data_IF_756309624737
#
_entry.id   IF_756309624737
#
_cell.length_a   1.000
_cell.length_b   1.000
_cell.length_c   1.000
_cell.angle_alpha   90.00
_cell.angle_beta   90.00
_cell.angle_gamma   90.00
#
_symmetry.space_group_name_H-M   'P 1'
#
loop_
_entity.id
_entity.type
_entity.pdbx_description
1 polymer ?
#
# COMPACT_ATOMS: atom_id res chain seq x y z
N UNK A 1 -4.78 11.88 -23.01
CA UNK A 1 -3.98 11.69 -21.39
C UNK A 1 -2.84 12.40 -21.56
N UNK A 2 -2.58 13.77 -21.13
CA UNK A 2 -1.04 14.19 -20.74
C UNK A 2 0.14 13.16 -20.44
N UNK A 3 1.34 13.08 -20.66
CA UNK A 3 1.71 12.33 -20.04
C UNK A 3 2.47 13.50 -18.56
N UNK A 4 2.74 12.89 -17.57
CA UNK A 4 3.39 13.62 -16.63
C UNK A 4 4.46 13.97 -16.90
N UNK A 5 5.21 15.28 -17.09
CA UNK A 5 6.15 15.44 -17.95
C UNK A 5 7.24 16.07 -16.90
N UNK A 6 6.53 16.39 -15.74
CA UNK A 6 7.17 17.19 -14.67
C UNK A 6 7.67 16.85 -12.82
N UNK A 7 8.75 16.83 -13.04
CA UNK A 7 8.87 15.88 -11.07
C UNK A 7 8.35 17.13 -10.20
N UNK A 8 7.87 18.19 -10.15
CA UNK A 8 7.21 19.37 -9.32
C UNK A 8 5.41 19.32 -9.73
N UNK A 9 4.74 18.27 -10.47
CA UNK A 9 3.25 18.03 -10.75
C UNK A 9 2.70 17.63 -9.18
N UNK A 10 1.70 18.63 -9.12
CA UNK A 10 0.79 18.76 -7.72
C UNK A 10 0.35 17.05 -7.69
N UNK A 11 -0.10 16.51 -8.71
CA UNK A 11 -0.71 15.31 -8.97
C UNK A 11 -0.06 14.06 -9.23
N UNK A 12 1.44 14.37 -8.93
CA UNK A 12 2.44 13.48 -8.63
C UNK A 12 2.73 12.68 -7.56
N UNK A 13 2.71 14.21 -6.40
CA UNK A 13 2.36 14.09 -5.17
C UNK A 13 1.22 13.17 -4.45
N UNK A 14 0.15 13.58 -4.79
CA UNK A 14 -1.03 12.95 -4.46
C UNK A 14 -0.81 11.03 -4.76
N UNK A 15 -0.21 11.03 -6.08
CA UNK A 15 0.32 9.42 -6.59
C UNK A 15 0.78 8.72 -5.49
N UNK A 16 1.99 9.73 -5.06
CA UNK A 16 2.86 9.23 -3.79
C UNK A 16 2.21 9.23 -2.66
N UNK A 17 1.56 10.01 -2.17
CA UNK A 17 0.92 10.22 -1.08
C UNK A 17 -0.25 8.84 -0.85
N UNK A 18 -1.12 8.75 -2.23
CA UNK A 18 -1.80 7.49 -1.83
C UNK A 18 -0.90 6.12 -1.97
N UNK A 19 0.64 6.28 -2.45
CA UNK A 19 1.11 4.61 -2.47
C UNK A 19 1.75 4.44 -1.50
N UNK A 20 2.06 5.39 -0.65
CA UNK A 20 2.63 5.22 0.56
C UNK A 20 1.85 4.91 2.03
N UNK A 21 0.81 5.66 1.50
CA UNK A 21 -0.68 5.22 2.23
C UNK A 21 -1.12 3.66 2.56
N UNK A 22 -0.72 3.36 1.27
CA UNK A 22 -1.40 1.58 1.19
C UNK A 22 -0.20 1.03 1.48
N UNK A 23 1.21 1.07 1.10
CA UNK A 23 2.22 0.18 1.24
C UNK A 23 2.21 0.44 3.17
N UNK A 24 2.20 1.66 3.47
CA UNK A 24 2.27 1.46 5.25
C UNK A 24 1.37 0.28 6.06
N UNK A 25 -0.01 0.69 5.68
CA UNK A 25 -1.18 0.24 6.26
C UNK A 25 -0.86 -1.55 6.06
N UNK A 26 -0.46 -1.80 4.53
CA UNK A 26 0.30 -3.36 3.91
C UNK A 26 0.98 -3.85 4.93
N UNK A 27 2.19 -3.03 5.29
CA UNK A 27 3.61 -3.23 6.04
C UNK A 27 2.89 -3.65 7.80
N UNK A 28 1.90 -3.21 8.10
CA UNK A 28 1.50 -3.72 9.24
C UNK A 28 1.07 -5.24 9.58
N UNK A 29 -0.25 -5.48 8.05
CA UNK A 29 -0.23 -6.76 7.87
C UNK A 29 1.34 -7.79 8.02
N UNK A 30 1.95 -7.65 7.16
CA UNK A 30 3.81 -7.86 6.50
C UNK A 30 4.22 -7.90 8.15
N UNK A 31 4.84 -6.69 8.58
CA UNK A 31 5.21 -7.02 9.91
C UNK A 31 4.79 -7.79 11.18
N UNK A 32 3.68 -7.82 11.42
CA UNK A 32 2.16 -8.91 12.19
C UNK A 32 2.52 -10.17 12.26
N UNK A 33 2.75 -10.65 10.97
CA UNK A 33 2.15 -12.23 10.69
C UNK A 33 3.91 -12.59 11.34
N UNK A 34 3.81 -13.08 11.88
CA UNK A 34 4.84 -13.92 12.35
C UNK A 34 4.61 -15.81 11.46
N UNK A 35 3.20 -15.88 11.18
CA UNK A 35 3.12 -17.50 10.09
C UNK A 35 2.62 -17.09 9.14
N UNK A 36 2.13 -18.02 8.41
CA UNK A 36 1.53 -17.64 7.16
C UNK A 36 -0.02 -17.14 7.33
N UNK A 37 -0.12 -15.88 6.20
CA UNK A 37 -1.04 -15.48 6.16
C UNK A 37 -2.83 -15.89 6.10
N UNK A 38 -2.81 -17.28 5.97
CA UNK A 38 -3.81 -18.36 6.20
C UNK A 38 -4.15 -19.34 7.37
N UNK A 39 -2.78 -19.61 8.15
CA UNK A 39 -3.13 -20.26 9.25
C UNK A 39 -3.47 -20.32 10.42
N UNK A 40 -2.98 -18.42 11.11
CA UNK A 40 -3.22 -18.38 12.12
C UNK A 40 -4.63 -16.89 11.63
N UNK A 41 -5.82 -17.33 11.92
CA UNK A 41 -6.85 -16.60 11.61
C UNK A 41 -6.79 -15.28 12.01
N UNK A 42 -6.26 -14.23 10.79
CA UNK A 42 -6.00 -13.24 10.98
C UNK A 42 -6.87 -12.16 11.67
N UNK A 43 -6.43 -11.16 12.45
CA UNK A 43 -7.23 -10.56 13.36
C UNK A 43 -8.53 -9.67 12.36
N UNK A 44 -9.59 -10.25 12.02
CA UNK A 44 -11.00 -9.70 11.48
C UNK A 44 -10.85 -7.81 11.89
N UNK A 45 -10.97 -7.55 12.58
CA UNK A 45 -10.93 -5.89 13.25
C UNK A 45 -9.87 -5.30 12.86
N UNK A 46 -8.50 -5.82 12.12
CA UNK A 46 -7.82 -5.10 11.30
C UNK A 46 -8.17 -5.00 10.20
N UNK A 47 -8.29 -6.08 9.79
CA UNK A 47 -8.70 -6.33 8.13
C UNK A 47 -9.47 -5.04 7.92
N UNK A 48 -10.86 -5.25 8.47
CA UNK A 48 -11.48 -3.92 8.83
C UNK A 48 -11.31 -2.58 9.08
N UNK A 49 -10.37 -2.39 9.62
CA UNK A 49 -9.61 -0.85 9.94
C UNK A 49 -8.77 -0.78 8.57
N UNK A 50 -8.37 -1.85 8.10
CA UNK A 50 -7.85 -1.95 6.90
C UNK A 50 -8.54 -1.20 5.64
N UNK A 51 -9.91 -1.96 5.83
CA UNK A 51 -10.53 -1.49 4.16
C UNK A 51 -11.41 0.06 4.59
N UNK A 52 -11.44 0.32 5.67
CA UNK A 52 -12.00 1.86 6.37
C UNK A 52 -10.82 2.89 5.90
N UNK A 53 -10.04 2.55 6.30
CA UNK A 53 -8.51 3.44 6.01
C UNK A 53 -8.45 3.58 4.35
N UNK A 54 -8.45 2.54 3.84
CA UNK A 54 -7.68 2.37 2.39
C UNK A 54 -9.37 3.04 1.88
N UNK A 55 -10.14 2.96 2.14
CA UNK A 55 -11.50 3.67 1.06
C UNK A 55 -11.46 4.87 1.72
N UNK A 56 -11.22 5.88 2.65
CA UNK A 56 -10.87 7.14 3.02
C UNK A 56 -9.94 7.34 2.55
N UNK A 57 -8.38 7.09 2.15
CA UNK A 57 -7.29 7.37 1.62
C UNK A 57 -7.77 7.47 0.26
N UNK A 58 -8.41 6.48 -0.60
CA UNK A 58 -9.01 6.39 -2.11
C UNK A 58 -10.02 7.81 -2.17
N UNK A 59 -10.42 8.02 -1.73
CA UNK A 59 -12.10 8.84 -1.79
C UNK A 59 -11.02 10.57 -1.55
N UNK A 60 -9.82 10.49 -0.64
CA UNK A 60 -9.03 11.52 -0.47
C UNK A 60 -8.07 11.62 -1.23
N UNK A 61 -7.85 10.75 -2.24
CA UNK A 61 -6.98 10.71 -3.31
C UNK A 61 -7.61 11.48 -5.12
N UNK A 62 -9.17 11.11 -4.71
CA UNK A 62 -10.12 10.85 -5.99
C UNK A 62 -10.77 12.56 -5.58
N UNK A 63 -10.78 13.17 -4.70
CA UNK A 63 -11.92 14.15 -4.28
C UNK A 63 -11.30 15.30 -3.75
N UNK A 64 -9.47 15.10 -3.29
CA UNK A 64 -8.77 16.40 -1.75
C UNK A 64 -7.99 17.01 -3.01
N UNK A 65 -8.72 17.90 -3.23
CA UNK A 65 -7.81 19.30 -3.80
C UNK A 65 -7.54 20.13 -2.57
N UNK A 66 -6.03 20.56 -2.66
CA UNK A 66 -5.82 20.44 -1.23
C UNK A 66 -4.72 22.47 -2.09
N UNK A 67 -5.06 23.49 -1.80
CA UNK A 67 -4.40 24.22 -2.32
C UNK A 67 -3.77 24.60 -1.27
N UNK A 68 -3.35 24.27 0.15
CA UNK A 68 -2.59 24.66 0.70
C UNK A 68 -1.31 23.68 0.80
N UNK A 69 -1.44 22.64 0.53
CA UNK A 69 -0.37 21.74 0.24
C UNK A 69 -0.08 21.56 -1.26
N UNK A 70 -0.63 22.25 -1.95
CA UNK A 70 0.17 22.28 -3.65
C UNK A 70 -0.27 20.81 -4.05
N UNK A 71 -1.62 20.05 -3.57
CA UNK A 71 -1.65 19.04 -4.29
C UNK A 71 -3.38 18.65 -4.81
N UNK A 72 -3.02 18.00 -5.86
CA UNK A 72 -4.60 17.88 -6.67
C UNK A 72 -4.64 16.60 -7.31
N UNK A 73 -6.30 16.49 -6.83
CA UNK A 73 -7.13 15.37 -6.68
C UNK A 73 -6.78 14.81 -8.69
N UNK A 74 -6.62 13.36 -8.41
CA UNK A 74 -6.23 12.25 -9.47
C UNK A 74 -7.60 11.49 -10.08
N UNK A 75 -7.76 11.78 -11.11
CA UNK A 75 -8.16 10.85 -11.92
C UNK A 75 -8.31 9.50 -10.84
N UNK A 76 -9.47 8.38 -11.01
CA UNK A 76 -9.58 7.19 -10.85
C UNK A 76 -8.52 6.17 -11.50
N UNK A 77 -8.71 6.67 -12.63
CA UNK A 77 -7.42 5.70 -13.10
C UNK A 77 -6.07 5.58 -12.93
N UNK A 78 -5.57 6.45 -12.10
CA UNK A 78 -4.22 6.64 -11.04
C UNK A 78 -4.28 5.79 -9.77
N UNK A 79 -5.36 6.08 -9.52
CA UNK A 79 -5.72 5.07 -7.79
C UNK A 79 -5.66 3.76 -8.42
N UNK A 80 -6.42 3.65 -9.37
CA UNK A 80 -6.47 2.01 -10.03
C UNK A 80 -4.93 1.74 -10.10
N UNK A 81 -4.20 2.59 -10.68
CA UNK A 81 -2.52 2.06 -11.13
C UNK A 81 -1.71 1.84 -9.81
N UNK A 82 -1.73 3.05 -8.53
CA UNK A 82 -1.13 3.18 -7.50
C UNK A 82 -1.85 1.73 -6.55
N UNK A 83 -2.72 1.26 -6.84
CA UNK A 83 -3.36 -0.21 -6.17
C UNK A 83 -2.81 -1.44 -6.49
N UNK A 84 -2.57 -1.40 -7.82
CA UNK A 84 -2.51 -2.89 -8.66
C UNK A 84 -0.66 -2.58 -8.40
N UNK A 85 -0.20 -1.26 -7.87
CA UNK A 85 1.27 -1.19 -8.11
C UNK A 85 1.91 -1.63 -6.79
N UNK A 86 1.06 -1.73 -5.32
CA UNK A 86 1.16 -1.77 -4.42
C UNK A 86 1.12 -3.24 -3.99
N UNK A 87 -0.38 -4.01 -4.70
CA UNK A 87 -0.25 -5.52 -4.66
C UNK A 87 0.44 -6.32 -5.35
N UNK A 88 0.92 -5.80 -6.27
CA UNK A 88 2.45 -6.28 -6.97
C UNK A 88 3.71 -6.23 -6.51
N UNK A 89 3.73 -5.28 -5.51
CA UNK A 89 5.08 -5.35 -4.66
C UNK A 89 4.89 -5.65 -3.21
N UNK A 90 3.37 -6.23 -3.29
CA UNK A 90 3.28 -6.89 -1.89
C UNK A 90 3.65 -8.09 -1.74
N UNK A 91 3.48 -9.04 -2.42
CA UNK A 91 4.02 -10.37 -3.13
C UNK A 91 5.41 -10.89 -2.88
N UNK A 92 6.65 -10.21 -3.41
CA UNK A 92 7.81 -10.31 -3.31
C UNK A 92 7.66 -10.07 -1.60
N UNK A 93 7.45 -9.42 -0.90
CA UNK A 93 7.83 -9.16 0.44
C UNK A 93 7.10 -10.23 1.32
N UNK A 94 6.01 -11.15 0.74
CA UNK A 94 5.85 -11.78 1.70
C UNK A 94 6.72 -13.00 1.63
N UNK A 95 7.18 -13.56 -0.09
CA UNK A 95 8.22 -14.28 -0.50
C UNK A 95 9.28 -14.53 0.80
N UNK A 96 9.71 -12.83 0.47
CA UNK A 96 11.29 -12.70 1.34
C UNK A 96 11.28 -13.19 2.95
N UNK A 97 9.85 -13.33 3.39
CA UNK A 97 9.92 -13.85 5.00
C UNK A 97 9.70 -14.97 5.52
N UNK A 98 9.31 -15.46 4.45
CA UNK A 98 9.45 -17.33 3.74
C UNK A 98 10.62 -18.12 3.84
N UNK A 99 11.45 -16.98 2.46
CA UNK A 99 13.05 -17.36 2.85
C UNK A 99 13.73 -16.91 3.96
N UNK A 100 13.50 -16.20 4.55
CA UNK A 100 14.28 -15.89 5.87
C UNK A 100 14.00 -16.53 6.91
N UNK A 101 12.95 -16.92 6.82
CA UNK A 101 12.15 -18.21 8.02
C UNK A 101 13.61 -19.45 7.68
N UNK A 102 12.85 -19.85 6.31
CA UNK A 102 13.29 -21.14 5.47
C UNK A 102 14.92 -21.40 5.70
N UNK A 103 15.93 -20.08 5.60
CA UNK A 103 16.87 -19.83 6.19
C UNK A 103 17.49 -19.93 7.29
N UNK A 104 16.80 -19.31 8.22
CA UNK A 104 16.89 -19.66 9.82
C UNK A 104 17.10 -21.00 10.41
N UNK A 105 16.10 -21.21 10.11
CA UNK A 105 15.44 -23.06 10.72
C UNK A 105 16.68 -23.68 9.84
N UNK A 106 16.80 -23.42 8.66
CA UNK A 106 18.28 -24.19 8.29
C UNK A 106 19.64 -24.26 8.75
N UNK A 107 20.14 -23.13 9.46
CA UNK A 107 20.78 -22.43 10.17
C UNK A 107 21.29 -23.12 11.48
N UNK A 108 19.75 -23.38 12.36
CA UNK A 108 19.66 -24.29 13.60
C UNK A 108 19.78 -25.61 13.81
N UNK A 109 19.58 -26.54 12.37
CA UNK A 109 20.00 -27.46 12.73
C UNK A 109 21.30 -28.19 11.98
#
# INVERSE_FOLDING_TARGET
MQPLKDANDPQLHMIIYLQVAIISQALIFITRSHSWFFMERPSMALVGAFCIAQTIASLLAVFGTMEFASVQAIPWSWVGVAWVWNLIWFLPMDLIKFATRAMIKKYRA
#
